data_IF_237756871997
#
_entry.id   IF_237756871997
#
_cell.length_a   1.000
_cell.length_b   1.000
_cell.length_c   1.000
_cell.angle_alpha   90.00
_cell.angle_beta   90.00
_cell.angle_gamma   90.00
#
_symmetry.space_group_name_H-M   'P 1'
#
loop_
_entity.id
_entity.type
_entity.pdbx_description
1 polymer ?
#
# COMPACT_ATOMS: atom_id res chain seq x y z
N UNK A 1 -14.97 6.94 -2.74
CA UNK A 1 -13.96 6.30 -3.87
C UNK A 1 -13.01 5.24 -2.87
N UNK A 2 -12.92 4.31 -3.76
CA UNK A 2 -11.02 3.60 -3.33
C UNK A 2 -10.28 3.25 -4.20
N UNK A 3 -9.01 3.68 -4.21
CA UNK A 3 -8.52 3.59 -5.15
C UNK A 3 -7.10 2.55 -4.69
N UNK A 4 -6.26 1.41 -5.38
CA UNK A 4 -5.39 0.86 -5.42
C UNK A 4 -4.12 0.87 -6.31
N UNK A 5 -2.95 1.46 -6.00
CA UNK A 5 -1.77 1.72 -6.19
C UNK A 5 -2.24 2.21 -7.98
N UNK A 6 -2.58 3.86 -8.14
CA UNK A 6 -2.86 4.35 -8.92
C UNK A 6 -1.79 4.79 -10.11
N UNK A 7 -1.59 4.38 -11.19
CA UNK A 7 -0.24 4.54 -12.15
C UNK A 7 -1.22 5.29 -13.28
N UNK A 8 -0.06 6.67 -13.34
CA UNK A 8 -0.07 7.83 -14.01
C UNK A 8 0.23 7.59 -15.53
N UNK A 9 1.04 6.18 -16.11
CA UNK A 9 1.41 6.11 -16.83
C UNK A 9 1.16 5.19 -17.58
N UNK A 10 -0.52 5.39 -18.45
CA UNK A 10 -0.21 3.58 -19.91
C UNK A 10 0.39 3.96 -20.91
N UNK A 11 1.84 3.38 -20.05
CA UNK A 11 3.00 4.01 -20.78
C UNK A 11 3.45 2.50 -21.65
N UNK A 12 3.45 2.56 -22.97
CA UNK A 12 4.18 1.07 -23.80
C UNK A 12 5.85 0.94 -23.41
N UNK A 13 6.03 -0.22 -22.93
CA UNK A 13 7.17 -1.00 -22.73
C UNK A 13 8.12 -0.13 -23.18
N UNK A 14 9.69 0.80 -22.67
CA UNK A 14 10.35 1.01 -23.45
C UNK A 14 11.59 0.78 -24.03
N UNK A 15 11.10 -0.61 -25.23
CA UNK A 15 11.33 -0.98 -26.21
C UNK A 15 11.20 -0.24 -27.50
N UNK A 16 10.63 0.76 -27.70
CA UNK A 16 10.15 1.83 -28.40
C UNK A 16 10.96 3.10 -28.44
N UNK A 17 12.09 3.40 -29.02
CA UNK A 17 12.83 4.53 -29.15
C UNK A 17 12.22 6.01 -29.55
N UNK A 18 10.79 5.86 -29.40
CA UNK A 18 9.92 7.27 -28.97
C UNK A 18 8.75 7.24 -27.99
N UNK A 19 8.72 6.08 -27.11
CA UNK A 19 8.14 5.65 -25.74
C UNK A 19 8.36 7.15 -24.61
N UNK A 20 9.80 8.39 -24.92
CA UNK A 20 9.53 9.27 -24.16
C UNK A 20 8.80 10.76 -24.76
N UNK A 21 8.06 10.39 -26.01
CA UNK A 21 7.19 11.94 -26.18
C UNK A 21 5.69 11.08 -25.94
N UNK A 22 5.33 9.98 -26.22
CA UNK A 22 3.97 9.48 -26.16
C UNK A 22 3.47 9.49 -24.72
N UNK A 23 4.86 9.05 -23.68
CA UNK A 23 3.93 8.90 -22.47
C UNK A 23 3.90 10.70 -21.70
N UNK A 24 4.67 11.77 -21.91
CA UNK A 24 4.69 13.05 -21.29
C UNK A 24 3.45 13.27 -22.20
N UNK A 25 2.15 12.96 -22.65
CA UNK A 25 0.78 13.10 -22.67
C UNK A 25 -0.24 12.48 -21.91
N UNK A 26 0.30 11.19 -21.18
CA UNK A 26 -0.56 10.76 -20.07
C UNK A 26 0.12 10.97 -18.70
N UNK A 27 0.94 12.03 -18.81
CA UNK A 27 0.55 12.14 -17.21
C UNK A 27 0.14 13.00 -16.87
N UNK A 28 -1.28 12.79 -15.46
CA UNK A 28 -1.50 13.42 -14.85
C UNK A 28 -1.23 14.75 -14.61
N UNK A 29 -1.48 15.64 -15.56
CA UNK A 29 -1.23 17.33 -14.83
C UNK A 29 -1.65 17.71 -13.83
N UNK A 30 -2.36 17.16 -12.67
CA UNK A 30 -3.36 17.43 -11.97
C UNK A 30 -3.72 16.01 -11.21
N UNK A 31 -2.71 16.07 -9.80
CA UNK A 31 -2.99 14.39 -9.30
C UNK A 31 -3.67 15.43 -7.54
N UNK A 32 -4.33 16.41 -7.77
CA UNK A 32 -5.34 16.61 -6.50
C UNK A 32 -6.41 15.98 -6.70
N UNK A 33 -7.24 15.22 -5.44
CA UNK A 33 -8.33 15.05 -5.19
C UNK A 33 -9.17 15.87 -5.28
N UNK A 34 -10.27 15.43 -5.80
CA UNK A 34 -11.56 16.40 -6.55
C UNK A 34 -12.58 17.18 -5.05
N UNK A 35 -12.50 18.33 -4.36
CA UNK A 35 -13.43 17.89 -3.27
C UNK A 35 -15.06 17.66 -3.53
N UNK A 36 -15.24 17.47 -4.68
CA UNK A 36 -17.04 16.46 -5.03
C UNK A 36 -16.58 15.26 -4.29
N UNK A 37 -15.77 14.70 -4.25
CA UNK A 37 -15.50 13.05 -3.40
C UNK A 37 -15.57 13.13 -2.30
N UNK A 38 -16.49 12.62 -1.24
CA UNK A 38 -16.91 12.55 -0.12
C UNK A 38 -15.90 11.46 0.75
N UNK A 39 -15.30 10.99 0.45
CA UNK A 39 -14.41 10.00 1.38
C UNK A 39 -13.37 9.33 0.32
N UNK A 40 -12.33 9.48 0.84
CA UNK A 40 -11.58 8.68 -0.86
C UNK A 40 -10.39 7.78 0.41
N UNK A 41 -10.11 6.40 -0.25
CA UNK A 41 -9.03 6.15 -0.02
C UNK A 41 -7.92 5.38 -1.01
N UNK A 42 -6.36 5.97 -1.13
CA UNK A 42 -5.70 5.52 -1.84
C UNK A 42 -4.96 4.02 -1.13
N UNK A 43 -4.68 2.98 -1.52
CA UNK A 43 -3.62 1.80 -1.10
C UNK A 43 -2.77 1.92 -2.41
N UNK A 44 -1.14 2.20 -1.48
CA UNK A 44 -0.19 2.78 -2.44
C UNK A 44 1.15 1.38 -2.05
N UNK A 45 1.53 0.89 -3.14
CA UNK A 45 2.38 0.02 -2.82
C UNK A 45 3.84 -0.07 -2.37
N UNK A 46 4.24 -0.48 -1.30
CA UNK A 46 5.93 -0.21 -1.19
C UNK A 46 7.12 -0.90 -1.94
N UNK A 47 6.67 -1.91 -2.25
CA UNK A 47 7.26 -2.68 -3.05
C UNK A 47 7.55 -3.18 -4.24
N UNK A 48 6.55 -2.22 -5.44
CA UNK A 48 6.78 -2.15 -6.72
C UNK A 48 7.85 -1.67 -7.28
N UNK A 49 8.89 -2.01 -7.70
CA UNK A 49 9.41 -1.67 -8.23
C UNK A 49 9.89 -1.59 -10.04
N UNK A 50 9.22 -1.85 -10.66
CA UNK A 50 8.99 -1.63 -12.17
C UNK A 50 8.28 -0.40 -12.60
N UNK A 51 9.72 1.10 -13.16
CA UNK A 51 9.40 2.15 -13.49
C UNK A 51 8.37 2.47 -14.25
N UNK A 52 7.61 1.30 -14.78
CA UNK A 52 6.44 1.70 -15.37
C UNK A 52 5.11 1.80 -14.74
N UNK A 53 5.03 1.44 -13.35
CA UNK A 53 4.15 1.33 -12.36
C UNK A 53 4.74 1.98 -11.07
N UNK A 54 5.07 3.56 -12.14
CA UNK A 54 5.50 4.77 -10.91
C UNK A 54 3.67 5.05 -10.30
N UNK A 55 3.23 5.14 -8.87
CA UNK A 55 1.57 6.14 -8.44
C UNK A 55 1.77 6.83 -8.70
N UNK A 56 0.69 7.80 -8.72
CA UNK A 56 0.03 8.91 -9.06
C UNK A 56 -0.38 9.09 -7.37
N UNK A 57 0.36 9.63 -6.52
CA UNK A 57 -0.06 10.68 -5.32
C UNK A 57 -0.97 11.63 -4.94
N UNK A 58 -1.78 11.71 -4.39
CA UNK A 58 -2.49 12.61 -4.14
C UNK A 58 -1.53 13.67 -3.22
N UNK A 59 -1.93 14.93 -3.77
CA UNK A 59 -1.03 16.03 -3.08
C UNK A 59 -1.64 16.78 -2.23
N UNK A 60 -3.39 16.97 -2.10
CA UNK A 60 -3.81 17.75 -1.26
C UNK A 60 -4.65 17.22 -0.20
N UNK A 61 -4.14 16.25 0.07
CA UNK A 61 -5.12 15.35 1.50
C UNK A 61 -4.96 16.28 2.98
N UNK A 62 -4.07 16.91 3.26
CA UNK A 62 -3.88 17.87 4.65
C UNK A 62 -4.71 19.05 4.09
N UNK A 63 -4.55 19.68 2.98
CA UNK A 63 -5.67 20.80 3.10
C UNK A 63 -7.38 20.27 2.97
N UNK A 64 -7.13 18.99 2.65
CA UNK A 64 -8.89 18.47 2.41
C UNK A 64 -9.18 17.98 3.49
N UNK A 65 -8.18 17.82 4.65
CA UNK A 65 -8.73 17.28 6.22
C UNK A 65 -8.54 18.10 7.03
N UNK A 66 -8.21 19.23 6.69
CA UNK A 66 -7.69 20.59 7.80
C UNK A 66 -9.02 20.82 8.24
N UNK A 67 -10.31 20.71 7.86
CA UNK A 67 -11.47 21.23 8.44
C UNK A 67 -12.29 19.88 8.71
N UNK A 68 -11.96 18.88 8.72
CA UNK A 68 -12.53 17.62 8.86
C UNK A 68 -12.25 16.68 9.72
N UNK A 69 -13.03 16.62 10.95
CA UNK A 69 -13.23 15.38 11.80
C UNK A 69 -13.36 13.81 11.39
N UNK A 70 -12.35 13.04 11.60
CA UNK A 70 -11.93 11.57 11.56
C UNK A 70 -11.52 11.49 10.14
N UNK A 71 -10.60 12.88 9.29
CA UNK A 71 -9.99 12.55 8.30
C UNK A 71 -10.43 11.33 7.30
N UNK A 72 -11.21 11.66 6.25
CA UNK A 72 -11.86 11.24 5.42
C UNK A 72 -11.55 10.86 4.19
N UNK A 73 -10.20 11.21 4.25
CA UNK A 73 -9.34 11.98 2.53
C UNK A 73 -7.80 11.06 3.03
N UNK A 74 -7.70 9.82 2.94
CA UNK A 74 -6.23 8.56 3.13
C UNK A 74 -5.52 8.12 2.06
N UNK A 75 -4.48 8.62 1.92
CA UNK A 75 -3.29 7.54 0.92
C UNK A 75 -2.64 6.71 2.54
N UNK A 76 -2.35 5.99 1.86
CA UNK A 76 -1.95 4.39 3.09
C UNK A 76 -0.73 3.81 2.04
N UNK A 77 0.53 3.70 2.38
CA UNK A 77 1.29 2.20 1.90
C UNK A 77 1.13 1.04 2.64
N UNK A 78 1.09 0.13 1.75
CA UNK A 78 0.64 -0.96 2.45
C UNK A 78 2.40 -2.08 1.71
N UNK A 79 2.29 -3.18 2.20
CA UNK A 79 3.69 -4.58 1.87
C UNK A 79 2.82 -4.58 0.79
N UNK A 80 3.85 -5.44 -0.26
CA UNK A 80 3.80 -6.22 -1.30
C UNK A 80 4.37 -5.35 -2.63
N UNK A 81 4.29 -6.21 -4.42
CA UNK A 81 4.11 -5.18 -5.11
C UNK A 81 2.53 -4.89 -5.23
N UNK A 82 2.81 -4.15 -6.79
CA UNK A 82 1.37 -3.62 -7.68
C UNK A 82 0.30 -4.58 -7.07
N UNK A 83 0.17 -6.11 -7.51
CA UNK A 83 -0.42 -6.99 -7.57
C UNK A 83 -0.71 -7.38 -5.93
N UNK A 84 0.04 -7.82 -5.02
CA UNK A 84 -0.06 -7.71 -3.52
C UNK A 84 -0.73 -6.58 -3.03
N UNK A 85 -0.70 -5.43 -3.33
CA UNK A 85 -1.70 -4.10 -3.00
C UNK A 85 -3.09 -4.33 -3.67
N UNK A 86 -3.23 -4.43 -5.05
CA UNK A 86 -4.63 -4.37 -5.43
C UNK A 86 -5.27 -5.77 -6.20
N UNK A 87 -4.61 -7.15 -5.78
CA UNK A 87 -4.74 -7.82 -5.61
C UNK A 87 -4.64 -8.95 -7.22
N UNK A 88 -5.91 -9.46 -7.66
CA UNK A 88 -5.61 -10.48 -8.73
C UNK A 88 -5.02 -11.44 -9.06
N UNK A 89 -4.39 -11.92 -7.78
CA UNK A 89 -3.71 -13.09 -7.32
C UNK A 89 -4.17 -14.24 -6.93
N UNK A 90 -3.04 -15.20 -7.14
CA UNK A 90 -3.46 -16.46 -6.46
C UNK A 90 -3.47 -16.20 -4.83
N UNK A 91 -2.47 -15.79 -4.79
CA UNK A 91 -2.00 -15.45 -3.15
C UNK A 91 -2.57 -13.70 -2.67
N UNK A 92 -3.35 -13.94 -1.59
CA UNK A 92 -4.52 -12.91 -1.52
C UNK A 92 -4.03 -12.43 -0.05
N UNK A 93 -3.20 -12.59 0.81
CA UNK A 93 -2.64 -12.20 2.35
C UNK A 93 -2.35 -10.77 1.97
N UNK A 94 -2.07 -10.18 1.28
CA UNK A 94 -1.68 -8.51 1.52
C UNK A 94 -2.85 -7.37 0.85
N UNK A 95 -3.69 -8.27 -0.11
CA UNK A 95 -4.52 -7.61 -0.77
C UNK A 95 -5.68 -7.72 -0.28
N UNK A 96 -5.47 -8.39 0.59
CA UNK A 96 -6.74 -8.54 1.27
C UNK A 96 -7.02 -7.72 2.58
N UNK A 97 -5.90 -7.12 3.19
CA UNK A 97 -5.54 -6.23 3.94
C UNK A 97 -5.75 -4.90 3.50
N UNK A 98 -5.55 -4.75 2.13
CA UNK A 98 -5.55 -3.19 1.80
C UNK A 98 -6.80 -3.48 1.06
N UNK A 99 -7.87 -4.47 0.56
CA UNK A 99 -9.26 -4.39 0.51
C UNK A 99 -9.87 -4.25 1.51
N UNK A 100 -9.96 -4.75 3.02
CA UNK A 100 -10.50 -4.64 4.24
C UNK A 100 -10.05 -2.87 4.40
N UNK A 101 -8.64 -2.46 4.30
CA UNK A 101 -9.12 -0.86 4.75
C UNK A 101 -9.62 0.20 3.99
N UNK A 102 -9.81 -0.10 2.69
CA UNK A 102 -10.71 0.32 1.95
C UNK A 102 -12.30 -0.35 2.36
N UNK A 103 -12.78 -1.02 2.34
CA UNK A 103 -14.10 -1.10 2.85
C UNK A 103 -14.36 -0.52 4.45
N UNK A 104 -13.28 -0.98 5.10
CA UNK A 104 -13.64 0.06 6.33
C UNK A 104 -13.78 1.66 5.92
N UNK A 105 -12.82 2.56 5.05
CA UNK A 105 -13.19 3.74 4.79
C UNK A 105 -14.71 3.53 3.95
N UNK A 106 -15.05 3.16 3.30
CA UNK A 106 -16.29 2.93 2.68
C UNK A 106 -17.40 2.41 3.66
N UNK A 107 -17.28 1.83 4.66
CA UNK A 107 -18.37 1.83 5.32
C UNK A 107 -18.42 2.92 6.30
N UNK A 108 -17.72 3.69 6.96
CA UNK A 108 -17.27 4.81 7.26
C UNK A 108 -18.35 5.92 6.65
N UNK A 109 -18.13 5.58 5.47
CA UNK A 109 -18.77 6.78 4.28
C UNK A 109 -20.20 6.09 4.39
N UNK A 110 -21.17 5.15 4.98
CA UNK A 110 -22.26 4.93 4.85
C UNK A 110 -22.66 3.46 4.02
N UNK A 111 -21.57 2.92 3.43
CA UNK A 111 -21.74 1.60 2.51
C UNK A 111 -21.94 0.63 3.68
N UNK A 112 -22.71 -0.79 2.92
CA UNK A 112 -22.89 -1.75 3.91
C UNK A 112 -22.68 -2.34 3.05
N UNK A 113 -21.87 -3.83 3.58
CA UNK A 113 -21.12 -5.09 3.00
C UNK A 113 -21.86 -6.11 4.14
N UNK A 114 -21.65 -7.28 2.87
CA UNK A 114 -22.61 -8.68 4.08
C UNK A 114 -21.05 -8.98 4.74
N UNK A 115 -21.62 -9.24 5.86
CA UNK A 115 -20.68 -10.13 7.35
C UNK A 115 -19.69 -10.88 7.02
N UNK A 116 -20.50 -12.00 6.30
CA UNK A 116 -19.57 -13.45 6.32
C UNK A 116 -18.61 -12.81 4.95
N UNK A 117 -18.50 -12.28 3.83
CA UNK A 117 -17.65 -11.49 2.94
C UNK A 117 -16.68 -11.32 3.77
N UNK A 118 -17.19 -9.71 4.73
CA UNK A 118 -16.11 -9.37 5.57
C UNK A 118 -15.45 -10.15 6.37
N UNK A 119 -15.44 -11.56 6.75
CA UNK A 119 -14.90 -11.95 7.96
C UNK A 119 -14.60 -13.27 7.09
N UNK A 120 -14.90 -13.66 5.83
CA UNK A 120 -13.96 -13.99 4.86
C UNK A 120 -12.46 -13.41 4.68
N UNK A 121 -12.78 -12.02 3.95
CA UNK A 121 -11.56 -11.08 3.97
C UNK A 121 -10.41 -11.24 4.80
N UNK A 122 -11.15 -11.04 6.26
CA UNK A 122 -10.31 -11.10 7.30
C UNK A 122 -9.64 -12.12 7.90
N UNK A 123 -10.14 -13.62 7.19
CA UNK A 123 -9.51 -14.45 7.71
C UNK A 123 -8.10 -14.64 6.42
N UNK A 124 -8.19 -13.74 5.36
CA UNK A 124 -7.02 -13.91 4.63
C UNK A 124 -5.97 -13.05 4.71
N UNK A 125 -5.94 -12.04 5.62
CA UNK A 125 -5.32 -11.11 5.86
C UNK A 125 -3.95 -11.46 6.74
N UNK A 126 -3.13 -11.58 6.35
CA UNK A 126 -1.94 -11.94 6.95
C UNK A 126 -0.52 -10.70 6.94
N UNK A 127 -0.24 -10.34 7.48
CA UNK A 127 0.28 -9.23 7.41
C UNK A 127 2.14 -9.81 6.78
N UNK A 128 2.36 -10.82 7.26
CA UNK A 128 3.80 -11.48 7.39
C UNK A 128 3.73 -12.52 5.30
N UNK A 129 2.47 -12.37 4.84
CA UNK A 129 2.11 -13.30 4.18
C UNK A 129 3.59 -12.75 2.53
N UNK A 130 3.60 -13.46 1.48
CA UNK A 130 4.41 -13.39 0.72
C UNK A 130 4.73 -11.79 -0.48
N UNK A 131 5.43 -11.28 -0.69
CA UNK A 131 5.54 -9.85 -1.26
C UNK A 131 5.06 -9.74 -2.83
N UNK A 132 4.70 -10.91 -3.35
CA UNK A 132 4.23 -11.29 -4.22
C UNK A 132 2.49 -11.90 -4.24
N UNK A 133 1.77 -11.28 -5.55
CA UNK A 133 0.57 -12.29 -5.83
C UNK A 133 0.13 -13.25 -6.51
N UNK A 134 1.33 -14.09 -7.32
CA UNK A 134 1.09 -15.21 -7.87
C UNK A 134 2.82 -15.70 -7.10
N UNK A 135 2.64 -16.86 -7.95
CA UNK A 135 3.79 -18.03 -8.05
C UNK A 135 3.35 -18.74 -9.46
N UNK A 136 4.56 -18.80 -10.16
CA UNK A 136 5.44 -17.60 -10.38
C UNK A 136 4.91 -16.50 -10.68
N UNK A 137 5.64 -15.30 -10.71
CA UNK A 137 5.00 -13.88 -10.51
C UNK A 137 4.71 -13.46 -11.76
N UNK A 138 3.84 -13.00 -12.20
CA UNK A 138 3.08 -12.67 -13.15
C UNK A 138 3.63 -11.56 -14.18
N UNK A 139 3.29 -11.98 -15.61
CA UNK A 139 4.33 -11.14 -16.46
C UNK A 139 5.44 -12.09 -17.34
N UNK A 140 5.81 -12.88 -16.94
CA UNK A 140 6.83 -14.00 -17.19
C UNK A 140 8.57 -13.12 -17.27
N UNK A 141 9.80 -13.58 -18.22
CA UNK A 141 10.63 -13.64 -17.58
C UNK A 141 11.10 -11.86 -18.02
N UNK A 142 10.41 -11.34 -19.11
CA UNK A 142 10.77 -9.98 -19.16
C UNK A 142 10.23 -9.00 -17.90
N UNK A 143 9.02 -9.26 -17.33
CA UNK A 143 9.05 -8.61 -16.11
C UNK A 143 9.33 -8.75 -14.97
N UNK A 144 9.86 -10.74 -14.55
CA UNK A 144 10.79 -10.72 -13.84
C UNK A 144 12.44 -9.87 -13.71
N UNK A 145 12.98 -9.66 -15.16
CA UNK A 145 14.16 -8.82 -15.61
C UNK A 145 13.82 -7.33 -15.12
N UNK A 146 12.98 -6.97 -15.25
CA UNK A 146 12.52 -5.85 -15.03
C UNK A 146 12.12 -5.07 -13.48
N UNK A 147 11.45 -5.94 -12.84
CA UNK A 147 11.68 -6.09 -11.12
C UNK A 147 13.34 -6.54 -10.88
N UNK A 148 13.46 -6.79 -10.98
CA UNK A 148 15.57 -6.78 -11.06
C UNK A 148 16.36 -5.58 -11.48
N UNK A 149 15.68 -5.25 -12.32
CA UNK A 149 16.59 -3.67 -12.74
C UNK A 149 15.76 -2.35 -12.50
N UNK A 150 15.02 -2.92 -11.37
CA UNK A 150 13.80 -1.41 -11.06
C UNK A 150 14.65 -1.01 -10.11
N UNK A 151 13.75 0.12 -9.63
CA UNK A 151 14.46 0.95 -8.71
C UNK A 151 13.41 0.85 -7.52
N UNK A 152 13.72 1.81 -6.54
CA UNK A 152 12.97 1.33 -5.40
C UNK A 152 11.92 3.08 -5.19
N UNK A 153 10.78 2.73 -4.90
CA UNK A 153 9.83 3.93 -4.48
C UNK A 153 10.90 5.33 -4.08
N UNK A 154 10.27 6.40 -4.20
CA UNK A 154 10.56 7.52 -3.74
C UNK A 154 10.43 7.36 -2.05
N UNK A 155 11.08 7.80 -0.97
CA UNK A 155 11.09 7.36 0.69
C UNK A 155 9.41 8.20 0.61
N UNK A 156 8.97 7.58 2.13
CA UNK A 156 7.51 7.55 2.55
C UNK A 156 8.42 8.25 3.74
N UNK A 157 7.90 9.79 3.96
CA UNK A 157 8.39 10.50 4.62
C UNK A 157 7.70 10.59 6.21
N UNK A 158 6.70 10.15 6.46
CA UNK A 158 5.44 9.91 7.69
C UNK A 158 5.21 8.75 7.82
N UNK A 159 5.36 8.33 9.77
CA UNK A 159 4.97 7.10 9.78
C UNK A 159 3.42 6.84 9.56
N UNK A 160 2.33 8.12 9.84
CA UNK A 160 1.13 7.82 9.75
C UNK A 160 0.28 7.72 8.61
N UNK A 161 1.38 7.64 7.36
CA UNK A 161 0.93 7.55 5.67
C UNK A 161 1.49 5.52 6.01
N UNK A 162 2.06 5.23 6.51
CA UNK A 162 2.22 3.43 6.57
C UNK A 162 0.97 2.85 7.08
N UNK A 163 0.70 1.82 6.67
CA UNK A 163 -0.17 1.39 7.38
C UNK A 163 0.01 0.51 8.05
N UNK A 164 -0.86 0.15 9.31
CA UNK A 164 -0.55 -0.52 10.40
C UNK A 164 -0.33 -2.02 10.42
N UNK A 165 -0.35 -2.81 9.41
CA UNK A 165 0.38 -3.84 8.93
C UNK A 165 1.75 -4.20 8.46
N UNK A 166 1.65 -2.92 8.01
CA UNK A 166 3.32 -3.19 7.21
C UNK A 166 3.77 -2.73 8.38
N UNK A 167 3.68 -1.90 9.89
CA UNK A 167 4.86 -1.52 10.69
C UNK A 167 4.48 -3.04 11.99
N UNK A 168 4.12 -3.93 11.84
CA UNK A 168 3.48 -4.91 12.06
C UNK A 168 4.45 -5.98 11.58
N UNK A 169 4.95 -5.69 10.06
CA UNK A 169 5.68 -6.49 8.96
C UNK A 169 6.96 -6.21 9.72
N UNK A 170 7.30 -5.00 9.67
CA UNK A 170 8.90 -3.89 10.23
C UNK A 170 9.01 -4.64 11.03
N UNK A 171 8.19 -4.69 12.43
CA UNK A 171 9.01 -5.14 13.71
C UNK A 171 9.15 -6.44 14.23
N UNK A 172 8.18 -7.58 12.87
CA UNK A 172 8.50 -8.69 13.05
C UNK A 172 9.55 -8.79 12.61
N UNK A 173 9.84 -10.36 13.85
CA UNK A 173 11.35 -11.04 14.13
C UNK A 173 10.89 -12.53 13.67
N UNK A 174 11.62 -12.82 13.36
CA UNK A 174 11.59 -14.57 12.72
C UNK A 174 12.81 -15.53 13.17
N UNK A 175 12.62 -16.61 14.47
CA UNK A 175 13.68 -17.03 15.03
C UNK A 175 14.34 -18.23 14.16
N UNK A 176 14.07 -18.30 12.58
CA UNK A 176 14.12 -19.38 11.78
C UNK A 176 15.08 -19.20 10.54
N UNK A 177 16.17 -20.17 10.75
CA UNK A 177 17.62 -20.07 9.55
C UNK A 177 16.63 -19.35 7.93
N UNK A 178 17.50 -18.35 7.76
CA UNK A 178 17.11 -17.99 6.46
C UNK A 178 15.97 -16.73 6.10
N UNK A 179 15.52 -16.08 7.88
CA UNK A 179 14.72 -15.25 8.23
C UNK A 179 15.68 -13.75 7.69
N UNK A 180 14.62 -12.80 7.29
CA UNK A 180 15.15 -11.67 6.69
C UNK A 180 14.23 -10.42 6.63
N UNK A 181 15.02 -9.84 7.78
CA UNK A 181 13.84 -8.58 8.15
C UNK A 181 12.91 -7.75 6.95
N UNK A 182 11.92 -7.23 7.32
CA UNK A 182 11.05 -6.41 6.09
C UNK A 182 11.81 -5.15 6.05
N UNK A 183 12.84 -4.84 5.93
CA UNK A 183 13.42 -3.27 5.55
C UNK A 183 13.60 -2.69 4.49
N UNK A 184 12.39 -2.33 3.51
CA UNK A 184 12.67 -1.88 1.90
C UNK A 184 13.35 -1.04 1.77
N UNK A 185 13.58 -0.30 1.06
CA UNK A 185 14.49 1.07 1.00
C UNK A 185 13.55 2.59 1.14
N UNK A 186 11.82 2.37 0.69
CA UNK A 186 11.70 3.43 0.49
C UNK A 186 11.11 3.51 2.54
N UNK A 187 10.92 2.71 3.38
CA UNK A 187 10.86 3.13 4.64
C UNK A 187 11.85 3.08 5.32
N UNK A 188 13.08 3.27 5.39
CA UNK A 188 14.16 3.30 5.66
C UNK A 188 14.63 4.86 6.55
N UNK A 189 13.88 5.76 6.01
CA UNK A 189 14.18 7.05 6.89
C UNK A 189 13.14 6.74 7.79
N UNK A 190 12.05 6.13 7.84
CA UNK A 190 11.28 5.76 9.36
C UNK A 190 11.59 5.06 9.87
N UNK A 191 13.34 4.55 10.43
CA UNK A 191 13.48 3.38 11.29
C UNK A 191 12.95 3.72 12.62
N UNK A 192 13.47 5.04 12.91
CA UNK A 192 13.50 5.31 14.27
C UNK A 192 12.10 5.85 14.96
N UNK A 193 10.73 5.66 13.98
CA UNK A 193 9.72 6.01 14.40
C UNK A 193 9.11 4.44 14.66
N UNK A 194 9.48 3.66 13.67
CA UNK A 194 9.07 2.15 13.49
C UNK A 194 9.61 1.77 14.80
N UNK A 195 10.91 2.01 14.64
CA UNK A 195 11.12 2.13 16.75
C UNK A 195 10.11 2.23 18.05
N UNK A 196 10.15 3.68 18.15
CA UNK A 196 9.26 4.04 18.95
C UNK A 196 7.66 3.59 19.04
N UNK A 197 7.81 3.47 17.66
CA UNK A 197 6.01 2.62 17.52
C UNK A 197 5.81 1.42 18.60
N UNK A 198 6.88 0.42 18.11
CA UNK A 198 7.01 -0.83 18.86
C UNK A 198 7.05 -1.01 20.33
N UNK A 199 8.17 -0.05 20.69
CA UNK A 199 8.44 0.28 21.99
C UNK A 199 7.06 0.64 22.84
N UNK A 200 6.00 2.02 21.87
CA UNK A 200 4.88 2.32 22.51
C UNK A 200 3.91 1.18 22.84
N UNK A 201 3.59 -0.16 21.87
CA UNK A 201 3.02 -1.06 22.05
C UNK A 201 3.39 -2.22 23.21
N UNK A 202 4.78 -2.03 23.63
CA UNK A 202 4.99 -2.84 24.43
C UNK A 202 4.64 -2.62 25.83
N UNK A 203 5.28 -1.45 26.31
CA UNK A 203 4.54 -0.67 27.22
C UNK A 203 2.91 0.01 27.51
N UNK A 204 2.71 -0.11 26.60
CA UNK A 204 0.73 -0.06 26.82
C UNK A 204 0.39 -0.89 27.77
N UNK A 205 -0.01 -0.60 29.13
CA UNK A 205 -1.47 -1.57 30.06
C UNK A 205 -2.17 -2.44 29.47
N UNK A 206 -1.52 -3.47 30.13
CA UNK A 206 -2.95 -4.19 29.78
C UNK A 206 -3.76 -4.10 29.87
N UNK A 207 -5.48 -3.92 28.91
CA UNK A 207 -6.43 -3.96 29.69
C UNK A 207 -6.91 -4.98 30.45
N UNK A 208 -6.83 -4.59 31.76
CA UNK A 208 -7.75 -5.99 32.53
C UNK A 208 -9.08 -6.12 32.33
N UNK A 209 -9.40 -7.89 31.49
CA UNK A 209 -11.14 -7.75 31.15
C UNK A 209 -11.49 -7.21 32.48
N UNK A 210 -12.43 -6.54 32.62
CA UNK A 210 -13.90 -6.36 33.19
C UNK A 210 -13.91 -7.88 33.32
N UNK A 211 -14.45 -7.64 34.49
CA UNK A 211 -14.89 -9.14 35.69
C UNK A 211 -15.96 -8.78 35.08
#
# INVERSE_FOLDING_TARGET
MGVWDTVGALGVPGHFTAAPLFNRHFMFHDTDLSEMVRAARHAVSVDERRKSFRPTLWTNLDALNDAREGRPYRQAWFAGDHGSVGGGGEITALSSIALRWVLEGAAAAGLEFDEILLEAIARECDPTGPLFNADPPRGGPVAALMRQFGAARAPVTRLEDVHAAVRTRWVHEGDGDGFRPYRPEPLQGLAREFEAWRESRIRAPRATPSA
#
